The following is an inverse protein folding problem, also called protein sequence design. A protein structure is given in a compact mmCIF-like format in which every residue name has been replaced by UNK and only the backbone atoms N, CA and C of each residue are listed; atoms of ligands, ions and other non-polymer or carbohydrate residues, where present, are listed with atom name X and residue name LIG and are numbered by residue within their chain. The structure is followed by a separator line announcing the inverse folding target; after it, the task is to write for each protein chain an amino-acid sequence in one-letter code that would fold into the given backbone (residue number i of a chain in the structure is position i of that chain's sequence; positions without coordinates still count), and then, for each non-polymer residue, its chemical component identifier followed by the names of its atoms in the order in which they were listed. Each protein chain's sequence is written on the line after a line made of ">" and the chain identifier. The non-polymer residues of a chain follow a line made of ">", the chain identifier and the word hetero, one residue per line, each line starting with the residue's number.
data_IF_530517993864
#
_entry.id   IF_530517993864
#
_cell.length_a   1.000
_cell.length_b   1.000
_cell.length_c   1.000
_cell.angle_alpha   90.00
_cell.angle_beta   90.00
_cell.angle_gamma   90.00
#
_symmetry.space_group_name_H-M   'P 1'
#
loop_
_entity.id
_entity.type
_entity.pdbx_description
1 polymer ?
#
# COMPACT_ATOMS: atom_id res chain seq x y z
N UNK A 1 0.93 1.87 -4.86
CA UNK A 1 -0.04 0.61 -5.21
C UNK A 1 0.90 -0.61 -3.50
N UNK A 2 0.35 -0.80 -3.34
CA UNK A 2 0.49 -1.54 -1.70
C UNK A 2 1.88 -2.20 -1.94
N UNK A 3 3.16 -2.46 -1.86
CA UNK A 3 3.35 -0.98 -0.46
C UNK A 3 3.01 0.14 -1.30
N UNK A 4 2.35 1.29 -0.88
CA UNK A 4 2.32 2.66 -2.18
C UNK A 4 1.99 3.89 -1.29
N UNK A 5 2.73 5.05 -1.14
CA UNK A 5 2.25 6.18 -1.21
C UNK A 5 0.81 6.69 -0.83
N UNK A 6 0.72 7.47 0.04
CA UNK A 6 -0.52 7.76 0.91
C UNK A 6 -2.16 7.94 -0.04
N UNK A 7 -1.23 9.13 -0.93
CA UNK A 7 -2.24 9.36 -1.93
C UNK A 7 -2.42 8.23 -3.13
N UNK A 8 -1.83 7.15 -2.81
CA UNK A 8 -2.31 5.94 -3.95
C UNK A 8 -3.51 5.06 -3.14
N UNK A 9 -3.51 4.77 -2.02
CA UNK A 9 -4.24 4.19 -1.59
C UNK A 9 -6.18 5.24 -1.74
N UNK A 10 -6.10 6.87 -1.26
CA UNK A 10 -7.07 7.56 -1.25
C UNK A 10 -7.63 7.31 -3.37
N UNK A 11 -6.82 7.60 -3.68
CA UNK A 11 -7.08 7.73 -5.55
C UNK A 11 -7.99 6.45 -5.72
N UNK A 12 -7.84 5.19 -4.75
CA UNK A 12 -9.26 4.28 -5.04
C UNK A 12 -10.48 4.82 -4.92
N UNK A 13 -10.92 6.27 -4.42
CA UNK A 13 -12.24 6.67 -4.47
C UNK A 13 -12.64 8.02 -5.25
N UNK A 14 -11.63 7.96 -6.66
CA UNK A 14 -11.40 9.68 -7.21
C UNK A 14 -12.20 8.80 -8.36
N UNK A 15 -13.04 9.87 -8.65
CA UNK A 15 -14.65 10.01 -9.65
C UNK A 15 -14.27 9.70 -10.89
N UNK A 16 -12.19 9.77 -11.31
CA UNK A 16 -12.13 9.64 -12.98
C UNK A 16 -12.16 7.96 -12.69
N UNK A 17 -12.30 7.11 -11.84
CA UNK A 17 -12.28 5.45 -11.57
C UNK A 17 -14.03 5.26 -12.01
N UNK A 18 -14.48 6.46 -11.77
CA UNK A 18 -15.97 5.94 -11.76
C UNK A 18 -17.02 4.98 -13.23
N UNK A 19 -17.40 4.23 -13.10
CA UNK A 19 -18.27 3.85 -14.51
C UNK A 19 -19.65 3.87 -14.13
N UNK A 20 -20.37 3.60 -15.15
CA UNK A 20 -21.77 3.46 -15.27
C UNK A 20 -22.33 2.00 -14.29
N UNK A 21 -23.67 1.75 -13.93
CA UNK A 21 -23.66 0.39 -13.66
C UNK A 21 -23.95 -0.18 -14.60
N UNK A 22 -23.93 -1.44 -14.42
CA UNK A 22 -23.06 -2.24 -15.75
C UNK A 22 -22.63 -2.46 -16.44
N UNK A 23 -21.40 -1.46 -16.25
CA UNK A 23 -19.88 -1.38 -17.07
C UNK A 23 -18.75 -1.86 -15.58
N UNK A 24 -17.90 -2.58 -16.58
CA UNK A 24 -16.77 -3.09 -15.87
C UNK A 24 -16.32 -2.01 -15.13
N UNK A 25 -15.54 -2.10 -14.29
CA UNK A 25 -14.70 -0.98 -13.37
C UNK A 25 -13.53 -1.45 -13.35
N UNK A 26 -12.74 -0.12 -13.89
CA UNK A 26 -11.57 -0.22 -14.44
C UNK A 26 -10.82 -1.39 -13.44
N UNK A 27 -10.93 -1.48 -12.41
CA UNK A 27 -10.26 -2.55 -11.31
C UNK A 27 -11.09 -2.56 -9.72
N UNK A 28 -10.55 -4.01 -9.32
CA UNK A 28 -11.57 -3.99 -8.24
C UNK A 28 -11.57 -3.38 -7.02
N UNK A 29 -10.28 -2.79 -6.66
CA UNK A 29 -9.95 -1.45 -5.87
C UNK A 29 -10.20 -0.19 -6.03
N UNK A 30 -10.11 0.04 -7.38
CA UNK A 30 -10.50 1.49 -8.52
C UNK A 30 -11.79 1.67 -8.40
N UNK A 31 -12.50 2.64 -7.61
CA UNK A 31 -13.95 2.45 -7.37
C UNK A 31 -14.88 1.96 -8.03
N UNK A 32 -14.46 0.57 -7.27
CA UNK A 32 -15.56 -0.63 -7.54
C UNK A 32 -16.94 -0.10 -6.98
N UNK A 33 -16.80 0.43 -5.61
CA UNK A 33 -18.17 1.01 -5.05
C UNK A 33 -18.82 1.83 -5.74
N UNK A 34 -18.32 2.71 -7.07
CA UNK A 34 -19.08 3.90 -7.32
C UNK A 34 -19.64 5.18 -6.71
N UNK A 35 -18.63 5.72 -5.87
CA UNK A 35 -18.54 6.80 -5.49
C UNK A 35 -17.82 7.81 -6.32
N UNK A 36 -18.44 8.75 -5.98
CA UNK A 36 -17.78 10.20 -6.58
C UNK A 36 -18.35 11.26 -5.55
N UNK A 37 -17.03 12.07 -5.45
CA UNK A 37 -17.32 13.12 -4.85
C UNK A 37 -16.58 14.20 -5.43
N UNK A 38 -16.96 15.85 -6.07
CA UNK A 38 -16.29 16.14 -6.54
C UNK A 38 -15.10 17.17 -5.64
N UNK A 39 -15.22 17.18 -4.54
CA UNK A 39 -14.82 18.31 -3.36
C UNK A 39 -13.60 16.93 -3.28
N UNK A 40 -13.81 15.87 -2.89
CA UNK A 40 -12.37 14.69 -2.73
C UNK A 40 -11.57 14.59 -3.95
N UNK A 41 -12.24 14.19 -5.14
CA UNK A 41 -11.71 14.61 -6.16
C UNK A 41 -10.65 15.87 -6.59
N UNK A 42 -11.08 17.02 -6.14
CA UNK A 42 -9.99 18.35 -6.03
C UNK A 42 -8.83 18.27 -4.71
N UNK A 43 -9.48 17.67 -4.29
CA UNK A 43 -7.98 17.64 -2.63
C UNK A 43 -7.28 16.63 -3.66
N UNK A 44 -7.40 15.32 -4.27
CA UNK A 44 -6.75 14.18 -4.44
C UNK A 44 -6.22 14.79 -5.92
N UNK A 45 -6.36 15.02 -6.50
CA UNK A 45 -6.20 16.10 -7.44
C UNK A 45 -4.89 16.93 -7.00
N UNK A 46 -4.72 17.57 -6.18
CA UNK A 46 -3.52 18.63 -5.19
C UNK A 46 -2.74 17.60 -5.00
N UNK A 47 -2.91 16.72 -4.05
CA UNK A 47 -1.57 15.38 -3.37
C UNK A 47 -1.28 14.65 -4.42
N UNK A 48 -1.69 14.50 -5.50
CA UNK A 48 -0.98 13.76 -6.74
C UNK A 48 0.18 14.62 -7.53
N UNK A 49 0.16 15.66 -7.68
CA UNK A 49 1.06 16.54 -8.02
C UNK A 49 2.09 17.52 -7.17
N UNK A 50 1.79 16.86 -5.34
CA UNK A 50 2.68 17.72 -4.27
C UNK A 50 3.83 17.14 -4.42
N UNK A 51 5.01 17.87 -3.93
CA UNK A 51 6.06 17.23 -4.23
C UNK A 51 6.57 16.77 -2.52
N UNK A 52 6.40 15.28 -2.72
CA UNK A 52 6.46 14.59 -1.31
C UNK A 52 7.56 15.22 -0.43
N UNK A 53 8.60 16.19 -0.44
CA UNK A 53 8.97 16.95 0.20
C UNK A 53 8.04 17.63 1.14
N UNK A 54 7.11 17.93 1.00
CA UNK A 54 6.38 18.63 1.64
C UNK A 54 5.22 18.23 2.35
N UNK A 55 5.81 17.25 3.34
CA UNK A 55 4.58 16.63 4.33
C UNK A 55 3.93 17.38 5.14
N UNK A 56 4.00 18.38 5.04
CA UNK A 56 3.07 19.80 6.02
C UNK A 56 1.54 19.61 5.38
N UNK A 57 2.09 20.03 4.08
CA UNK A 57 0.85 20.32 3.19
C UNK A 57 0.30 18.94 2.80
N UNK A 58 1.10 17.66 2.54
CA UNK A 58 0.41 16.12 2.67
C UNK A 58 -0.53 15.81 3.23
N UNK A 59 -0.10 16.11 4.90
CA UNK A 59 -0.58 15.53 5.63
C UNK A 59 -2.21 16.46 6.11
N UNK A 60 -1.95 17.92 6.02
CA UNK A 60 -3.48 18.55 5.93
C UNK A 60 -4.31 18.04 4.34
N UNK A 61 -3.63 18.03 3.61
CA UNK A 61 -4.77 17.83 2.45
C UNK A 61 -5.09 16.35 2.83
N UNK A 62 -4.18 15.24 2.91
CA UNK A 62 -4.84 13.53 3.36
C UNK A 62 -5.64 13.78 4.90
N UNK A 63 -5.94 14.18 5.53
CA UNK A 63 -6.69 14.65 6.51
C UNK A 63 -8.35 15.23 6.12
N UNK A 64 -8.18 16.33 5.38
CA UNK A 64 -9.36 16.99 4.27
C UNK A 64 -9.66 16.33 3.34
N UNK A 65 -9.53 14.88 2.87
CA UNK A 65 -9.77 14.08 2.21
C UNK A 65 -10.83 12.87 3.25
N UNK A 66 -9.53 12.60 4.08
CA UNK A 66 -10.13 11.49 4.96
C UNK A 66 -11.39 11.72 5.65
N UNK A 67 -11.69 13.37 6.12
CA UNK A 67 -12.85 13.81 6.83
C UNK A 67 -14.24 13.80 5.92
N UNK A 68 -14.06 13.69 4.75
CA UNK A 68 -15.04 13.62 3.74
C UNK A 68 -15.17 11.82 3.64
N UNK A 69 -14.11 11.11 3.53
CA UNK A 69 -14.77 9.25 3.82
C UNK A 69 -15.04 9.03 4.39
N UNK A 70 -14.80 9.57 5.78
CA UNK A 70 -15.37 9.14 7.01
C UNK A 70 -16.77 9.80 7.16
N UNK A 71 -17.30 11.01 6.68
CA UNK A 71 -18.90 11.36 6.79
C UNK A 71 -19.53 10.50 5.57
N UNK A 72 -18.88 10.52 4.25
CA UNK A 72 -19.61 9.44 3.67
C UNK A 72 -19.56 8.29 3.66
N UNK A 73 -18.80 7.57 4.27
CA UNK A 73 -18.49 6.57 4.43
C UNK A 73 -19.02 5.13 3.34
N UNK A 74 -18.30 5.67 2.10
CA UNK A 74 -18.41 4.67 0.66
C UNK A 74 -17.62 3.54 1.10
N UNK A 75 -16.98 3.37 1.87
CA UNK A 75 -16.35 1.72 2.01
C UNK A 75 -16.69 1.54 3.61
N UNK A 76 -17.57 0.45 3.97
CA UNK A 76 -17.07 0.02 5.64
C UNK A 76 -15.76 -1.08 6.23
N UNK A 77 -14.69 -0.11 6.37
CA UNK A 77 -13.82 -1.30 7.30
C UNK A 77 -14.40 -1.99 8.19
N UNK A 78 -13.97 -3.77 8.00
CA UNK A 78 -14.99 -4.35 8.86
C UNK A 78 -14.12 -4.97 10.11
N UNK A 79 -12.57 -5.12 9.62
CA UNK A 79 -11.09 -6.01 10.56
C UNK A 79 -9.80 -5.72 10.07
N UNK A 80 -9.16 -5.27 10.70
CA UNK A 80 -7.75 -5.45 10.15
C UNK A 80 -6.98 -6.79 10.39
N UNK A 81 -6.92 -7.31 9.25
CA UNK A 81 -6.46 -8.95 9.16
C UNK A 81 -4.90 -8.84 9.13
N UNK A 82 -4.25 -9.65 10.11
CA UNK A 82 -3.19 -10.06 9.90
C UNK A 82 -2.74 -10.76 9.42
N UNK A 83 -1.61 -10.38 8.43
CA UNK A 83 -1.06 -11.85 7.29
C UNK A 83 -0.57 -12.37 8.10
N UNK A 84 -0.81 -13.87 8.09
CA UNK A 84 0.07 -14.92 8.89
C UNK A 84 0.04 -15.62 8.30
N UNK A 85 1.58 -15.71 7.56
CA UNK A 85 2.19 -16.76 6.87
C UNK A 85 3.20 -17.92 7.85
N UNK A 86 2.87 -19.13 7.73
CA UNK A 86 3.49 -19.83 8.04
C UNK A 86 4.89 -20.01 7.18
N UNK A 87 6.53 -20.34 7.57
CA UNK A 87 7.43 -20.44 7.44
C UNK A 87 8.22 -21.37 7.52
N UNK A 88 8.71 -22.64 6.63
CA UNK A 88 9.51 -23.36 6.38
C UNK A 88 10.68 -23.08 6.84
N UNK A 89 11.72 -23.64 7.67
CA UNK A 89 13.02 -22.88 7.65
C UNK A 89 14.31 -24.49 7.20
N UNK A 90 13.52 -25.88 7.11
CA UNK A 90 14.26 -26.32 6.92
C UNK A 90 15.50 -26.59 5.38
N UNK A 91 15.22 -26.12 4.43
CA UNK A 91 16.35 -25.63 3.42
C UNK A 91 15.96 -23.78 3.14
N UNK A 92 15.70 -23.07 3.86
CA UNK A 92 16.19 -21.71 3.87
C UNK A 92 16.26 -21.48 5.26
N UNK A 93 17.10 -20.33 5.42
CA UNK A 93 17.30 -19.43 6.89
C UNK A 93 17.05 -17.89 6.32
N UNK A 94 17.24 -17.23 7.34
CA UNK A 94 17.32 -15.86 7.12
C UNK A 94 15.57 -15.31 7.06
N UNK A 95 14.59 -15.85 7.11
CA UNK A 95 13.26 -15.45 7.19
C UNK A 95 13.60 -14.18 8.02
N UNK A 96 12.51 -13.15 6.82
CA UNK A 96 11.96 -12.05 7.88
C UNK A 96 10.97 -12.44 8.84
N UNK A 97 11.33 -11.94 9.75
CA UNK A 97 10.85 -12.33 11.11
C UNK A 97 10.31 -11.24 12.28
N UNK A 98 9.74 -11.47 13.40
CA UNK A 98 9.50 -10.57 13.99
C UNK A 98 10.86 -10.01 15.08
N UNK A 99 12.05 -10.97 14.89
CA UNK A 99 13.44 -10.82 15.94
C UNK A 99 14.44 -10.56 14.73
N UNK A 100 14.14 -10.46 13.58
CA UNK A 100 14.77 -9.66 11.84
C UNK A 100 13.86 -9.19 11.36
N UNK A 101 13.34 -7.97 11.52
CA UNK A 101 11.96 -7.58 10.62
C UNK A 101 12.52 -6.67 9.29
N UNK A 102 13.27 -7.37 8.77
CA UNK A 102 13.94 -6.33 7.86
C UNK A 102 13.04 -6.34 6.17
N UNK A 103 11.83 -7.14 6.22
CA UNK A 103 10.79 -6.99 4.88
C UNK A 103 9.58 -8.23 5.63
N UNK A 104 8.83 -8.27 4.97
CA UNK A 104 7.30 -8.61 5.03
C UNK A 104 7.45 -10.00 4.59
N UNK A 105 7.16 -11.00 4.89
CA UNK A 105 7.40 -12.78 4.17
C UNK A 105 6.52 -13.02 3.34
N UNK A 106 5.60 -11.86 2.62
CA UNK A 106 4.23 -12.42 2.15
C UNK A 106 4.73 -12.81 0.31
N UNK A 107 4.44 -14.05 0.39
CA UNK A 107 5.22 -14.94 -1.48
C UNK A 107 4.12 -13.87 -2.46
N UNK A 108 2.80 -13.35 -1.90
CA UNK A 108 1.90 -13.03 -3.18
C UNK A 108 2.52 -11.59 -2.97
N UNK A 109 3.28 -10.64 -2.85
CA UNK A 109 3.24 -9.66 -2.80
C UNK A 109 4.16 -8.82 -3.80
N UNK A 110 4.04 -8.27 -4.52
CA UNK A 110 4.41 -7.72 -5.52
C UNK A 110 6.29 -7.47 -4.91
N UNK A 111 6.63 -7.29 -3.63
CA UNK A 111 7.85 -7.20 -3.46
C UNK A 111 8.80 -8.51 -2.84
N UNK A 112 8.06 -9.46 -3.28
CA UNK A 112 8.56 -11.09 -2.21
C UNK A 112 10.12 -11.08 -3.26
N UNK A 113 10.11 -10.40 -4.40
CA UNK A 113 11.65 -10.67 -4.56
C UNK A 113 12.70 -10.23 -4.06
N UNK A 114 12.48 -9.03 -2.62
CA UNK A 114 13.00 -7.95 -2.17
C UNK A 114 13.67 -9.47 -1.09
N UNK A 115 12.57 -10.64 -0.72
CA UNK A 115 12.62 -11.27 0.78
C UNK A 115 13.73 -12.33 -0.14
N UNK A 116 13.73 -12.86 -1.38
CA UNK A 116 14.58 -13.95 -2.24
C UNK A 116 15.62 -12.97 -1.86
N UNK A 117 16.18 -12.01 -2.71
CA UNK A 117 17.75 -11.45 -3.24
C UNK A 117 17.85 -10.95 -1.73
N UNK A 118 17.34 -10.13 -1.04
CA UNK A 118 17.92 -8.99 -0.22
C UNK A 118 17.78 -7.91 -1.18
N UNK A 119 17.91 -6.65 -0.75
CA UNK A 119 18.28 -5.45 -1.46
C UNK A 119 19.47 -4.50 -0.31
N UNK A 120 19.88 -3.31 -1.26
CA UNK A 120 20.89 -2.53 -0.43
C UNK A 120 20.14 -1.50 0.20
N UNK A 121 20.15 -1.28 1.51
CA UNK A 121 19.59 -0.12 2.30
C UNK A 121 19.48 1.40 1.40
N UNK A 122 18.44 1.87 1.14
CA UNK A 122 18.47 3.24 0.43
C UNK A 122 18.90 4.76 1.26
N UNK A 123 19.58 4.15 2.66
CA UNK A 123 19.86 5.28 3.31
C UNK A 123 21.57 4.72 3.72
N UNK A 124 21.88 3.88 3.83
CA UNK A 124 23.38 3.52 4.07
C UNK A 124 24.08 2.73 2.78
N UNK A 125 23.13 2.28 1.82
CA UNK A 125 23.64 1.07 0.70
C UNK A 125 24.45 -0.05 1.40
N UNK A 126 24.48 -0.56 2.59
CA UNK A 126 24.55 -1.46 3.37
C UNK A 126 23.42 -2.55 2.81
N UNK A 127 23.75 -4.01 2.69
CA UNK A 127 22.97 -5.46 2.27
C UNK A 127 22.16 -5.79 3.20
N UNK A 128 20.87 -5.71 3.16
CA UNK A 128 19.86 -6.21 3.68
C UNK A 128 19.03 -7.84 3.53
N UNK A 129 19.10 -8.37 4.29
CA UNK A 129 18.44 -9.23 4.23
C UNK A 129 18.76 -10.35 2.82
N UNK A 130 17.97 -11.36 2.37
CA UNK A 130 17.63 -12.28 1.30
C UNK A 130 18.26 -13.40 1.77
N UNK A 131 16.81 -14.41 2.03
CA UNK A 131 16.54 -16.09 2.29
C UNK A 131 18.66 -16.54 1.88
N UNK A 132 18.48 -17.34 2.35
CA UNK A 132 19.57 -18.67 2.39
C UNK A 132 19.47 -19.64 2.42
N UNK A 133 20.59 -20.49 1.24
CA UNK A 133 20.71 -22.21 2.35
C UNK A 133 20.71 -22.55 3.51
N UNK A 134 19.93 -23.30 3.90
CA UNK A 134 20.08 -23.72 5.51
C UNK A 134 21.25 -24.61 5.23
N UNK A 135 22.13 -24.50 6.58
CA UNK A 135 23.48 -25.31 6.28
C UNK A 135 25.15 -25.07 5.89
N UNK A 136 25.43 -23.94 5.00
CA UNK A 136 26.00 -23.39 4.79
C UNK A 136 27.13 -22.38 5.84
#
# INVERSE_FOLDING_TARGET
>A
FCPGYIYENLELHHGKFFTELGELAPWFERNSFRYANAELDAILDQMQVLDPADQATEIDLYRQAVEILVEDVPTTGLVNRPAVVPINETFWTNWPSQENPWNAPWSWWATFNLVINGYPDPETGEWVGGIQPAGE
#
